data_IF_755991856679
#
_entry.id   IF_755991856679
#
_cell.length_a   1.000
_cell.length_b   1.000
_cell.length_c   1.000
_cell.angle_alpha   90.00
_cell.angle_beta   90.00
_cell.angle_gamma   90.00
#
_symmetry.space_group_name_H-M   'P 1'
#
loop_
_entity.id
_entity.type
_entity.pdbx_description
1 polymer ?
#
# COMPACT_ATOMS: atom_id res chain seq x y z
N UNK A 1 10.01 5.81 8.28
CA UNK A 1 10.38 6.33 6.77
C UNK A 1 10.68 5.49 5.88
N UNK A 2 9.74 5.01 6.17
CA UNK A 2 10.36 3.93 5.14
C UNK A 2 10.19 4.10 3.50
N UNK A 3 10.84 3.47 2.86
CA UNK A 3 10.72 4.26 1.19
C UNK A 3 9.65 3.42 0.53
N UNK A 4 8.25 3.74 0.03
CA UNK A 4 7.48 2.90 -0.43
C UNK A 4 7.58 2.61 -1.78
N UNK A 5 8.07 1.38 -1.97
CA UNK A 5 9.02 0.82 -3.19
C UNK A 5 8.17 -0.80 -3.78
N UNK A 6 8.76 -1.21 -4.62
CA UNK A 6 8.06 -2.57 -4.46
C UNK A 6 8.70 -3.55 -4.03
N UNK A 7 9.85 -3.18 -3.68
CA UNK A 7 10.90 -4.40 -2.69
C UNK A 7 10.36 -4.36 -0.95
N UNK A 8 9.82 -3.07 -0.77
CA UNK A 8 9.80 -2.99 0.39
C UNK A 8 8.80 -3.72 1.20
N UNK A 9 8.42 -4.29 2.39
CA UNK A 9 7.74 -5.41 3.13
C UNK A 9 6.34 -4.46 3.23
N UNK A 10 5.39 -4.96 2.58
CA UNK A 10 3.55 -4.18 2.47
C UNK A 10 3.26 -4.01 4.31
N UNK A 11 4.27 -4.75 5.09
CA UNK A 11 3.81 -5.15 6.53
C UNK A 11 4.64 -3.31 7.27
N UNK A 12 5.14 -2.93 7.09
CA UNK A 12 6.34 -2.15 7.21
C UNK A 12 5.47 -0.40 6.83
N UNK A 13 4.85 -0.41 5.35
CA UNK A 13 4.13 0.12 4.80
C UNK A 13 2.68 0.43 5.77
N UNK A 14 1.97 -0.13 6.09
CA UNK A 14 0.61 -0.78 7.06
C UNK A 14 0.99 0.03 8.70
N UNK A 15 2.29 -0.05 9.04
CA UNK A 15 2.68 0.36 10.18
C UNK A 15 2.93 2.03 9.91
N UNK A 16 3.67 2.57 9.09
CA UNK A 16 4.05 3.53 8.72
C UNK A 16 2.99 4.74 8.34
N UNK A 17 2.18 3.63 7.62
CA UNK A 17 1.03 4.24 6.59
C UNK A 17 -0.34 3.38 6.88
N UNK A 18 -0.97 3.31 7.65
CA UNK A 18 -2.49 2.61 7.87
C UNK A 18 -3.25 3.36 6.97
N UNK A 19 -3.47 4.18 5.90
CA UNK A 19 -4.07 4.17 4.86
C UNK A 19 -3.70 3.39 3.78
N UNK A 20 -2.82 2.61 3.95
CA UNK A 20 -2.52 1.83 2.69
C UNK A 20 -3.45 0.77 3.06
N UNK A 21 -3.58 0.11 3.93
CA UNK A 21 -4.35 -0.69 4.74
C UNK A 21 -5.84 -1.32 3.59
N UNK A 22 -6.18 -0.03 3.77
CA UNK A 22 -7.63 -0.15 2.64
C UNK A 22 -7.23 -0.11 1.20
N UNK A 23 -6.35 0.42 0.57
CA UNK A 23 -6.05 0.10 -0.60
C UNK A 23 -5.62 -1.41 -0.81
N UNK A 24 -4.51 -2.33 0.22
CA UNK A 24 -4.55 -3.60 -0.05
C UNK A 24 -5.70 -4.42 0.27
N UNK A 25 -6.96 -3.98 1.08
CA UNK A 25 -7.97 -5.10 1.66
C UNK A 25 -8.88 -4.62 -0.16
N UNK A 26 -8.64 -3.62 -0.41
CA UNK A 26 -9.68 -3.47 -1.90
C UNK A 26 -8.66 -4.54 -2.87
N UNK A 27 -7.42 -4.40 -3.09
CA UNK A 27 -6.74 -5.46 -4.39
C UNK A 27 -7.00 -6.78 -3.49
N UNK A 28 -6.97 -7.26 -2.46
CA UNK A 28 -6.83 -8.77 -1.47
C UNK A 28 -5.80 -8.75 -1.46
N UNK A 29 -5.08 -8.31 -1.27
CA UNK A 29 -3.48 -8.16 -0.74
C UNK A 29 -3.59 -8.99 0.31
N UNK A 30 -3.13 -10.03 0.93
CA UNK A 30 -2.63 -10.17 2.32
C UNK A 30 -1.52 -10.14 2.99
N UNK A 31 -1.64 -8.82 4.40
CA UNK A 31 -1.06 -8.31 5.24
C UNK A 31 -0.69 -9.14 6.21
N UNK A 32 -0.25 -10.51 5.82
CA UNK A 32 -0.27 -11.87 6.83
C UNK A 32 1.25 -11.38 7.30
N UNK A 33 2.16 -11.25 8.52
CA UNK A 33 2.75 -11.04 9.16
C UNK A 33 4.25 -11.48 8.03
N UNK A 34 4.47 -12.10 7.34
CA UNK A 34 5.41 -12.77 6.76
C UNK A 34 6.24 -11.80 5.94
N UNK A 35 6.71 -10.86 6.30
CA UNK A 35 7.03 -9.78 5.78
C UNK A 35 7.94 -9.85 4.38
N UNK A 36 6.51 -10.65 3.56
CA UNK A 36 6.56 -10.70 2.02
C UNK A 36 6.49 -9.16 1.26
N UNK A 37 7.59 -8.59 0.36
CA UNK A 37 7.48 -7.75 -0.57
C UNK A 37 6.41 -7.17 -1.51
N UNK A 38 5.58 -6.36 -1.55
CA UNK A 38 4.43 -6.02 -2.62
C UNK A 38 4.58 -6.74 -3.90
N UNK A 39 5.72 -6.80 -4.46
CA UNK A 39 5.99 -7.48 -6.06
C UNK A 39 5.61 -8.49 -5.47
N UNK A 40 6.25 -9.74 -4.85
CA UNK A 40 5.64 -10.83 -4.63
C UNK A 40 3.88 -10.91 -4.21
N UNK A 41 3.62 -10.20 -3.44
CA UNK A 41 2.14 -10.75 -3.07
C UNK A 41 1.29 -10.37 -4.15
N UNK A 42 1.93 -9.55 -5.13
CA UNK A 42 1.24 -8.86 -6.06
C UNK A 42 1.26 -10.52 -7.69
N UNK A 43 2.39 -10.89 -7.54
CA UNK A 43 2.81 -12.12 -8.54
C UNK A 43 2.10 -13.42 -8.05
N UNK A 44 2.18 -13.41 -6.69
CA UNK A 44 1.36 -14.78 -6.05
C UNK A 44 -0.54 -14.39 -6.81
N UNK A 45 -1.21 -13.40 -6.90
CA UNK A 45 -2.51 -13.28 -7.32
C UNK A 45 -2.35 -12.53 -8.43
N UNK A 46 -1.76 -12.45 -9.47
CA UNK A 46 -1.19 -12.13 -11.04
C UNK A 46 -1.99 -10.71 -11.12
N UNK A 47 -1.66 -10.00 -10.00
CA UNK A 47 -2.05 -8.33 -10.01
C UNK A 47 -0.97 -7.47 -10.65
N UNK A 48 -0.78 -6.38 -11.14
CA UNK A 48 0.07 -5.94 -11.37
C UNK A 48 0.81 -4.81 -10.21
N UNK A 49 1.85 -5.05 -9.60
CA UNK A 49 2.33 -4.36 -8.70
C UNK A 49 2.61 -2.60 -8.61
N UNK A 50 2.79 -2.22 -10.22
CA UNK A 50 3.17 -1.01 -10.45
C UNK A 50 1.44 -0.53 -10.39
N UNK A 51 0.52 -0.84 -10.48
CA UNK A 51 -0.70 -0.56 -10.51
C UNK A 51 -1.38 -0.17 -9.11
N UNK A 52 -0.75 -1.07 -8.29
CA UNK A 52 -1.31 -1.16 -7.01
C UNK A 52 -0.12 -0.37 -6.14
N UNK A 53 1.02 -0.27 -6.78
CA UNK A 53 1.87 0.87 -5.64
C UNK A 53 1.30 2.56 -6.08
N UNK A 54 1.17 2.87 -7.65
CA UNK A 54 0.11 4.03 -7.47
C UNK A 54 -0.98 4.35 -6.96
N UNK A 55 -1.84 3.33 -6.51
CA UNK A 55 -3.07 3.59 -5.67
C UNK A 55 -2.03 3.67 -4.05
N UNK A 56 -1.54 3.15 -3.76
CA UNK A 56 -1.08 3.26 -2.39
C UNK A 56 -0.35 4.80 -2.61
N UNK A 57 0.64 5.32 -3.40
CA UNK A 57 0.83 6.70 -3.25
C UNK A 57 -0.15 7.57 -3.49
N UNK A 58 -1.46 7.08 -4.25
CA UNK A 58 -2.71 8.15 -4.09
C UNK A 58 -3.24 8.17 -2.67
N UNK A 59 -3.18 7.07 -2.12
CA UNK A 59 -3.65 7.36 -0.89
C UNK A 59 -3.14 8.11 0.35
N UNK A 60 -1.59 7.75 0.09
CA UNK A 60 -0.56 8.75 1.11
C UNK A 60 -0.64 9.68 0.96
N UNK A 61 -0.64 10.67 -0.51
CA UNK A 61 -0.49 11.89 -0.90
C UNK A 61 -1.65 12.15 -0.44
N UNK A 62 -3.31 11.45 -0.49
CA UNK A 62 -4.56 11.97 0.07
C UNK A 62 -4.29 12.34 1.58
N UNK A 63 -3.86 11.32 2.01
CA UNK A 63 -3.92 11.25 3.84
C UNK A 63 -2.77 12.50 3.99
N UNK A 64 -2.09 12.62 3.00
CA UNK A 64 -0.65 13.48 3.62
C UNK A 64 -1.39 14.94 3.44
N UNK A 65 -2.55 15.32 2.77
CA UNK A 65 -3.48 16.66 2.98
C UNK A 65 -3.99 16.50 4.41
N UNK A 66 -3.80 17.23 5.17
CA UNK A 66 -4.39 18.12 6.27
C UNK A 66 -5.79 18.69 6.13
N UNK A 67 -6.42 18.87 4.59
CA UNK A 67 -7.33 19.76 4.08
C UNK A 67 -7.87 19.28 3.11
N UNK A 68 -9.61 18.67 3.30
CA UNK A 68 -10.17 18.71 1.93
C UNK A 68 -11.12 18.40 2.74
N UNK A 69 -11.80 19.49 3.60
CA UNK A 69 -13.29 19.73 3.29
C UNK A 69 -14.09 19.96 2.42
N UNK A 70 -15.08 18.59 2.05
CA UNK A 70 -15.66 19.06 1.08
C UNK A 70 -17.57 19.05 1.72
N UNK A 71 -17.92 19.72 0.55
CA UNK A 71 -19.22 21.09 1.26
C UNK A 71 -20.59 20.00 1.93
#
# INVERSE_FOLDING_TARGET
>A
MTACTLDSSVVDWVIDHPETGAVFETWRIEQSCAGKSLDYACRERGIDPRRVLADLHRAIAAAGRPGGTTP
#
